data_IF_899960641225
#
_entry.id   IF_899960641225
#
_cell.length_a   1.000
_cell.length_b   1.000
_cell.length_c   1.000
_cell.angle_alpha   90.00
_cell.angle_beta   90.00
_cell.angle_gamma   90.00
#
_symmetry.space_group_name_H-M   'P 1'
#
loop_
_entity.id
_entity.type
_entity.pdbx_description
1 polymer ?
#
# COMPACT_ATOMS: atom_id res chain seq x y z
N UNK A 1 -13.88 11.79 9.20
CA UNK A 1 -14.32 10.39 8.84
C UNK A 1 -13.90 9.78 10.07
N UNK A 2 -14.42 8.66 11.32
CA UNK A 2 -14.16 8.05 11.55
C UNK A 2 -14.40 6.57 11.27
N UNK A 3 -12.72 5.84 10.80
CA UNK A 3 -12.44 5.01 10.27
C UNK A 3 -11.20 5.04 10.98
N UNK A 4 -10.97 4.09 11.99
CA UNK A 4 -9.68 3.70 12.18
C UNK A 4 -9.18 2.80 11.07
N UNK A 5 -7.96 2.97 10.49
CA UNK A 5 -7.71 1.67 9.28
C UNK A 5 -7.57 0.66 10.00
N UNK A 6 -8.60 -0.08 9.71
CA UNK A 6 -8.79 -1.62 10.41
C UNK A 6 -7.64 -2.46 9.31
N UNK A 7 -6.55 -2.88 9.90
CA UNK A 7 -5.91 -4.13 8.78
C UNK A 7 -7.14 -5.10 9.31
N UNK A 8 -7.09 -5.56 7.60
CA UNK A 8 -8.56 -6.85 7.43
C UNK A 8 -7.47 -7.33 7.55
N UNK A 9 -8.21 -9.03 7.78
CA UNK A 9 -7.53 -10.18 7.97
C UNK A 9 -7.43 -10.74 7.00
N UNK A 10 -8.64 -10.87 6.01
CA UNK A 10 -9.10 -11.96 4.84
C UNK A 10 -9.55 -11.42 3.71
N UNK A 11 -9.25 -12.35 2.79
CA UNK A 11 -9.80 -11.99 1.25
C UNK A 11 -10.74 -12.59 1.10
N UNK A 12 -12.21 -12.36 1.06
CA UNK A 12 -12.86 -13.20 1.53
C UNK A 12 -14.20 -12.33 0.54
N UNK A 13 -14.21 -11.19 0.14
CA UNK A 13 -14.81 -9.89 -0.48
C UNK A 13 -14.89 -10.48 -2.28
N UNK A 14 -16.07 -10.51 -2.79
CA UNK A 14 -16.18 -11.25 -4.04
C UNK A 14 -17.18 -10.32 -4.76
N UNK A 15 -16.83 -10.08 -5.71
CA UNK A 15 -18.13 -9.80 -6.66
C UNK A 15 -19.47 -10.59 -6.96
N UNK A 16 -20.98 -10.32 -7.29
CA UNK A 16 -21.07 -9.18 -6.93
C UNK A 16 -21.07 -8.58 -5.53
N UNK A 17 -20.45 -7.49 -5.27
CA UNK A 17 -20.39 -7.13 -3.92
C UNK A 17 -21.57 -7.05 -3.28
N UNK A 18 -21.85 -7.77 -1.80
CA UNK A 18 -23.06 -6.94 -1.26
C UNK A 18 -22.43 -5.67 -0.17
N UNK A 19 -23.29 -5.10 0.57
CA UNK A 19 -23.59 -3.19 1.57
C UNK A 19 -22.30 -3.56 2.21
N UNK A 20 -21.67 -5.02 2.65
CA UNK A 20 -21.13 -4.83 3.80
C UNK A 20 -19.45 -5.08 3.34
N UNK A 21 -19.65 -5.91 2.09
CA UNK A 21 -18.34 -6.24 1.47
C UNK A 21 -18.07 -5.39 0.53
N UNK A 22 -18.50 -4.31 -0.03
CA UNK A 22 -18.59 -3.26 -0.97
C UNK A 22 -17.79 -2.54 -0.02
N UNK A 23 -17.87 -2.53 1.41
CA UNK A 23 -17.46 -1.32 2.78
C UNK A 23 -15.83 -1.93 3.28
N UNK A 24 -15.83 -3.05 2.45
CA UNK A 24 -14.62 -3.46 3.27
C UNK A 24 -13.44 -4.19 2.65
N UNK A 25 -14.09 -4.53 1.19
CA UNK A 25 -12.95 -4.93 -0.45
C UNK A 25 -11.89 -4.19 -0.64
N UNK A 26 -11.48 -2.60 0.28
CA UNK A 26 -10.36 -1.40 -0.14
C UNK A 26 -9.68 -1.75 0.96
N UNK A 27 -10.50 -2.37 2.48
CA UNK A 27 -9.05 -2.03 2.85
C UNK A 27 -7.68 -2.52 3.01
N UNK A 28 -6.72 -2.40 3.95
CA UNK A 28 -5.30 -2.69 3.83
C UNK A 28 -5.43 -4.54 4.57
N UNK A 29 -4.73 -5.25 4.06
CA UNK A 29 -4.52 -6.88 4.66
C UNK A 29 -3.63 -6.89 5.36
N UNK A 30 -4.08 -7.82 6.63
CA UNK A 30 -2.30 -7.79 7.22
C UNK A 30 -1.62 -8.93 6.15
N UNK A 31 -2.32 -9.73 5.44
CA UNK A 31 -1.41 -10.49 4.90
C UNK A 31 -0.83 -10.36 3.81
N UNK A 32 -1.48 -9.17 3.42
CA UNK A 32 -0.54 -7.78 1.80
C UNK A 32 0.57 -7.16 2.99
N UNK A 33 0.64 -6.59 4.23
CA UNK A 33 1.45 -5.82 4.53
C UNK A 33 2.50 -7.19 5.09
N UNK A 34 2.40 -8.14 5.59
CA UNK A 34 3.29 -9.37 5.68
C UNK A 34 3.84 -9.73 4.68
N UNK A 35 3.33 -9.67 3.38
CA UNK A 35 4.57 -10.15 2.43
C UNK A 35 5.09 -8.92 1.86
N UNK A 36 5.05 -7.60 2.11
CA UNK A 36 6.00 -6.46 2.18
C UNK A 36 6.85 -6.83 3.19
N UNK A 37 6.36 -6.78 4.49
CA UNK A 37 7.37 -7.02 5.70
C UNK A 37 8.30 -8.34 5.19
N UNK A 38 8.29 -8.75 3.95
CA UNK A 38 9.24 -10.05 3.46
C UNK A 38 10.19 -9.84 2.36
N UNK A 39 10.52 -8.05 2.28
CA UNK A 39 10.92 -7.60 0.77
C UNK A 39 12.63 -7.37 2.10
N UNK A 40 13.56 -7.79 1.18
CA UNK A 40 15.35 -7.54 1.93
C UNK A 40 15.90 -6.75 1.17
N UNK A 41 15.30 -6.49 -0.21
CA UNK A 41 16.16 -6.15 -0.99
C UNK A 41 15.32 -4.62 -1.22
N UNK A 42 16.86 -3.38 -1.18
CA UNK A 42 16.49 -2.16 -0.90
C UNK A 42 15.43 -1.70 -1.66
N UNK A 43 14.46 -0.58 -1.48
CA UNK A 43 13.54 -0.39 -2.26
C UNK A 43 13.93 0.99 -2.54
N UNK A 44 13.48 1.61 -3.84
CA UNK A 44 14.01 3.12 -4.31
C UNK A 44 12.10 4.29 -3.54
N UNK A 45 11.18 3.35 -4.00
CA UNK A 45 10.08 4.05 -3.95
C UNK A 45 8.90 3.62 -3.08
N UNK A 46 8.45 3.74 -2.45
CA UNK A 46 7.30 3.08 -1.79
C UNK A 46 5.97 4.22 -1.49
N UNK A 47 4.57 3.47 -2.46
CA UNK A 47 3.27 4.17 -2.60
C UNK A 47 2.41 3.71 -1.53
N UNK A 48 1.77 4.41 -0.92
CA UNK A 48 0.42 4.43 0.27
C UNK A 48 -0.56 4.63 -0.04
N UNK A 49 -1.55 4.72 0.20
CA UNK A 49 -2.73 5.34 0.15
C UNK A 49 -3.04 6.30 1.35
N UNK A 50 -2.79 5.70 2.43
CA UNK A 50 -2.60 6.31 3.88
C UNK A 50 -1.72 6.76 3.92
N UNK A 51 -1.50 7.89 5.19
CA UNK A 51 -0.23 8.00 5.54
C UNK A 51 0.00 7.09 6.44
N UNK A 52 1.46 6.95 6.47
CA UNK A 52 2.25 6.28 7.70
C UNK A 52 2.07 6.55 8.77
N UNK A 53 1.12 6.68 10.32
CA UNK A 53 0.94 6.59 11.62
C UNK A 53 2.05 7.40 12.03
N UNK A 54 2.25 8.66 12.69
CA UNK A 54 2.64 9.74 13.09
C UNK A 54 3.54 10.32 12.12
N UNK A 55 3.31 10.23 10.89
CA UNK A 55 4.42 11.07 9.89
C UNK A 55 4.30 12.82 10.01
N UNK A 56 3.11 13.12 10.63
CA UNK A 56 3.33 14.50 11.00
C UNK A 56 3.97 15.33 12.20
N UNK A 57 4.92 14.10 12.77
CA UNK A 57 5.65 14.74 13.81
C UNK A 57 7.30 15.28 13.21
N UNK A 58 7.05 14.43 11.58
CA UNK A 58 8.57 15.12 10.66
C UNK A 58 8.51 16.04 9.68
N UNK A 59 7.39 16.54 9.66
CA UNK A 59 7.02 17.55 8.98
C UNK A 59 6.47 18.67 9.78
N UNK A 60 6.05 20.06 9.05
CA UNK A 60 5.36 21.39 9.74
C UNK A 60 3.80 21.08 10.06
N UNK A 61 3.43 20.08 10.98
CA UNK A 61 2.36 19.74 11.72
C UNK A 61 1.44 21.28 12.13
N UNK A 62 2.34 22.27 12.25
CA UNK A 62 1.30 23.64 12.68
C UNK A 62 1.13 23.92 11.43
N UNK A 63 1.36 23.88 10.49
CA UNK A 63 0.84 24.74 9.38
C UNK A 63 -0.36 23.51 8.88
N UNK A 64 -0.42 21.91 9.20
CA UNK A 64 -1.14 21.16 9.03
C UNK A 64 -2.34 21.21 9.66
N UNK A 65 -1.91 21.62 10.75
CA UNK A 65 -3.66 21.91 11.93
C UNK A 65 -4.21 23.31 11.58
N UNK A 66 -3.26 23.83 11.04
CA UNK A 66 -4.03 25.76 10.69
C UNK A 66 -5.00 25.39 9.50
N UNK A 67 -4.52 24.78 8.63
CA UNK A 67 -5.62 24.37 7.39
C UNK A 67 -6.23 23.24 7.68
N UNK A 68 -6.20 22.45 8.43
CA UNK A 68 -7.05 21.12 8.37
C UNK A 68 -7.52 20.96 10.65
N UNK A 69 -7.78 21.79 11.08
CA UNK A 69 -7.93 21.87 12.50
C UNK A 69 -8.67 20.73 13.22
N UNK A 70 -9.49 20.05 12.08
CA UNK A 70 -10.07 18.81 12.83
C UNK A 70 -9.06 17.72 13.08
N UNK A 71 -8.07 17.74 12.31
CA UNK A 71 -6.89 17.01 12.71
C UNK A 71 -6.24 17.11 14.22
N UNK A 72 -6.27 18.14 14.86
CA UNK A 72 -5.21 18.53 15.98
C UNK A 72 -5.68 17.31 17.12
N UNK A 73 -6.72 16.93 17.51
CA UNK A 73 -7.03 15.62 18.38
C UNK A 73 -5.96 14.49 17.60
N UNK A 74 -6.52 13.89 16.48
CA UNK A 74 -5.81 12.74 16.02
C UNK A 74 -3.67 12.68 16.07
N UNK A 75 -3.39 14.00 15.88
CA UNK A 75 -2.21 14.47 15.70
C UNK A 75 -1.44 14.49 16.80
N UNK A 76 -1.92 14.60 17.78
CA UNK A 76 -1.77 15.41 19.05
C UNK A 76 -1.95 14.22 20.03
N UNK A 77 -2.91 13.24 19.51
CA UNK A 77 -2.62 11.59 20.28
C UNK A 77 -1.88 10.69 19.47
N UNK A 78 -1.74 10.69 18.05
CA UNK A 78 -0.59 10.05 17.27
C UNK A 78 -1.58 9.05 16.75
N UNK A 79 -2.55 9.66 16.31
CA UNK A 79 -3.55 8.31 15.41
C UNK A 79 -4.13 8.68 14.12
N UNK A 80 -3.70 9.99 13.55
CA UNK A 80 -3.62 9.73 12.18
C UNK A 80 -2.78 9.20 11.37
N UNK A 81 -3.50 8.18 10.45
CA UNK A 81 -2.97 7.14 9.96
C UNK A 81 -2.80 6.04 10.08
N UNK A 82 -1.80 5.17 9.29
CA UNK A 82 -2.05 3.72 9.08
C UNK A 82 -0.42 3.72 9.81
N UNK A 83 -0.97 2.65 10.97
CA UNK A 83 -0.33 2.17 12.12
C UNK A 83 0.83 0.69 10.70
N UNK A 84 -0.03 0.05 10.11
CA UNK A 84 0.61 -1.13 9.26
C UNK A 84 1.50 -0.30 8.29
N UNK A 85 1.58 1.23 7.76
CA UNK A 85 2.27 1.84 6.63
C UNK A 85 3.70 2.71 7.72
N UNK A 86 3.38 3.03 8.39
CA UNK A 86 4.76 3.23 9.86
C UNK A 86 5.12 1.90 10.23
N UNK A 87 4.79 0.66 10.71
CA UNK A 87 5.08 -0.55 10.09
C UNK A 87 6.24 -0.76 9.58
N UNK A 88 5.69 -0.79 8.30
CA UNK A 88 6.43 -1.07 6.53
C UNK A 88 7.60 0.22 6.59
N UNK A 89 7.05 1.17 6.69
CA UNK A 89 8.21 2.86 6.92
C UNK A 89 9.64 2.64 7.23
N UNK A 90 9.18 1.97 8.93
CA UNK A 90 10.53 1.62 9.46
C UNK A 90 11.16 0.39 9.46
N UNK A 91 10.52 -0.54 8.70
CA UNK A 91 11.15 -1.72 8.17
C UNK A 91 12.12 -1.58 7.00
N UNK A 92 11.34 -0.86 6.00
CA UNK A 92 11.82 -0.70 4.36
C UNK A 92 12.84 0.63 4.18
N UNK A 93 12.37 1.41 5.09
CA UNK A 93 12.62 2.82 5.26
C UNK A 93 13.81 3.34 3.45
N UNK A 94 12.71 3.18 2.54
CA UNK A 94 13.04 3.84 1.13
C UNK A 94 13.46 5.28 1.11
N UNK A 95 14.25 5.64 0.34
CA UNK A 95 14.30 7.21 -0.23
C UNK A 95 13.31 8.33 -0.06
N UNK A 96 12.05 7.38 -1.05
CA UNK A 96 10.90 7.84 -1.05
C UNK A 96 9.77 7.47 -0.83
N UNK A 97 8.43 8.07 -0.17
CA UNK A 97 7.51 7.57 0.64
C UNK A 97 6.50 8.27 -0.12
N UNK A 98 5.49 7.75 -1.19
CA UNK A 98 4.25 9.13 -1.40
C UNK A 98 3.08 8.52 -0.98
N UNK A 99 1.98 9.78 -0.78
CA UNK A 99 0.76 9.21 0.24
C UNK A 99 -0.18 10.36 -0.61
N UNK A 100 -1.51 9.89 -0.48
CA UNK A 100 -2.60 10.67 -0.81
C UNK A 100 -3.54 10.41 0.47
N UNK A 101 -4.65 10.46 0.27
CA UNK A 101 -6.20 10.30 1.00
C UNK A 101 -6.64 11.62 2.14
N UNK A 102 -5.45 12.51 2.61
CA UNK A 102 -5.68 13.18 3.26
C UNK A 102 -6.44 14.71 2.90
N UNK A 103 -6.02 14.46 1.11
CA UNK A 103 -6.23 15.92 0.73
C UNK A 103 -5.96 16.88 1.03
N UNK A 104 -4.65 17.02 1.47
CA UNK A 104 -3.59 18.95 1.30
C UNK A 104 -1.80 17.81 1.20
N UNK A 105 -1.25 18.41 0.54
CA UNK A 105 0.38 18.72 0.68
C UNK A 105 0.66 18.51 1.90
N UNK A 106 1.88 17.71 2.29
CA UNK A 106 2.60 17.60 3.14
C UNK A 106 3.78 16.56 3.13
N UNK A 107 5.02 17.82 2.72
CA UNK A 107 6.24 17.11 2.84
C UNK A 107 6.49 16.53 4.58
N UNK A 108 7.31 15.52 3.94
CA UNK A 108 8.25 15.27 6.04
C UNK A 108 9.56 14.85 5.49
N UNK A 109 10.17 15.07 6.35
CA UNK A 109 11.52 14.01 6.36
C UNK A 109 11.83 13.28 7.60
N UNK A 110 11.99 12.04 7.37
CA UNK A 110 12.34 11.22 8.43
C UNK A 110 13.74 10.59 8.29
N UNK A 111 14.58 10.76 9.49
CA UNK A 111 15.71 10.20 9.72
C UNK A 111 15.49 9.13 10.53
N UNK A 112 16.02 8.11 9.81
CA UNK A 112 16.34 6.69 10.25
C UNK A 112 17.20 6.00 11.02
N UNK A 113 17.18 6.81 12.37
CA UNK A 113 18.19 6.77 13.48
C UNK A 113 19.12 7.71 13.06
N UNK A 114 20.31 7.80 14.48
CA UNK A 114 21.42 8.76 13.99
C UNK A 114 22.01 9.13 13.00
N UNK A 115 22.27 7.92 12.65
CA UNK A 115 23.27 7.39 11.27
C UNK A 115 22.81 7.03 9.99
N UNK A 116 21.21 7.13 9.86
CA UNK A 116 21.08 5.76 8.98
C UNK A 116 20.00 6.28 7.80
N UNK A 117 19.51 6.00 7.09
CA UNK A 117 19.35 6.39 5.50
C UNK A 117 17.86 8.10 5.88
N UNK A 118 17.79 8.20 4.83
CA UNK A 118 16.77 9.33 5.25
C UNK A 118 15.48 9.14 3.71
N UNK A 119 14.21 9.08 4.22
CA UNK A 119 13.15 9.18 3.95
C UNK A 119 12.52 9.99 3.24
N UNK A 120 12.39 10.62 2.51
CA UNK A 120 11.15 12.20 1.67
C UNK A 120 9.89 11.54 1.64
N UNK A 121 9.30 12.10 2.38
CA UNK A 121 7.83 11.95 2.54
C UNK A 121 6.94 12.57 2.00
N UNK A 122 6.55 12.61 1.32
CA UNK A 122 5.24 13.74 -0.15
C UNK A 122 4.37 13.11 0.17
N UNK A 123 3.27 13.45 0.98
CA UNK A 123 1.51 13.81 0.31
C UNK A 123 0.92 14.76 -0.27
N UNK A 124 0.02 14.24 -1.25
CA UNK A 124 -0.32 15.15 -2.46
C UNK A 124 -1.98 15.11 -1.81
N UNK A 125 -3.03 16.38 -2.67
CA UNK A 125 -3.78 16.58 -2.89
C UNK A 125 -5.05 16.16 -3.30
N UNK A 126 -6.21 16.11 -3.64
CA UNK A 126 -7.45 15.24 -4.49
C UNK A 126 -6.95 16.51 -5.75
N UNK A 127 -7.07 15.74 -7.05
CA UNK A 127 -7.13 16.29 -8.50
C UNK A 127 -8.69 17.62 -8.36
N UNK A 128 -8.50 18.69 -7.41
CA UNK A 128 -9.45 19.73 -7.66
C UNK A 128 -8.69 20.65 -8.17
N UNK A 129 -9.29 21.97 -8.90
CA UNK A 129 -8.99 22.64 -9.35
C UNK A 129 -8.30 23.89 -8.10
N UNK A 130 -7.07 24.30 -8.14
CA UNK A 130 -6.56 25.35 -7.35
C UNK A 130 -5.87 24.57 -6.14
N UNK A 131 -5.52 22.93 -6.21
CA UNK A 131 -4.85 22.17 -4.83
C UNK A 131 -3.36 22.19 -5.70
N UNK A 132 -2.82 21.42 -4.86
CA UNK A 132 -1.67 20.73 -5.08
C UNK A 132 -1.64 19.65 -4.95
N UNK A 133 -2.33 18.83 -6.15
CA UNK A 133 -2.22 17.39 -6.83
C UNK A 133 -1.58 16.61 -7.63
N UNK A 134 -0.36 17.72 -7.83
CA UNK A 134 0.55 17.21 -8.80
C UNK A 134 1.98 17.46 -8.32
N UNK A 135 2.95 16.79 -8.29
CA UNK A 135 4.01 17.39 -8.56
C UNK A 135 4.80 16.01 -8.96
N UNK A 136 5.80 17.12 -9.56
CA UNK A 136 6.93 16.45 -11.12
C UNK A 136 8.05 16.12 -10.09
N UNK A 137 9.01 15.03 -9.62
CA UNK A 137 10.57 14.80 -9.34
C UNK A 137 11.43 14.49 -10.24
N UNK A 138 12.47 14.90 -10.03
CA UNK A 138 13.12 13.94 -11.19
C UNK A 138 14.42 13.02 -9.88
N UNK A 139 14.40 11.78 -10.12
CA UNK A 139 14.80 10.56 -9.72
C UNK A 139 15.80 9.92 -10.71
N UNK A 140 16.77 10.24 -9.77
CA UNK A 140 18.51 9.65 -10.09
C UNK A 140 17.82 8.13 -11.21
N UNK A 141 18.13 7.90 -12.52
CA UNK A 141 18.28 6.54 -12.75
C UNK A 141 19.66 6.17 -13.94
N UNK A 142 19.94 4.87 -13.72
CA UNK A 142 20.80 4.09 -14.95
C UNK A 142 20.31 4.33 -16.41
N UNK A 143 20.95 4.49 -17.21
CA UNK A 143 20.81 4.67 -18.55
C UNK A 143 19.48 3.56 -18.80
N UNK A 144 18.48 4.11 -20.00
CA UNK A 144 17.44 2.95 -19.99
C UNK A 144 18.15 1.76 -20.85
N UNK A 145 17.06 0.95 -21.29
CA UNK A 145 15.47 0.79 -21.61
C UNK A 145 14.69 1.10 -20.01
N UNK A 146 14.07 2.19 -20.49
CA UNK A 146 12.96 1.65 -19.24
C UNK A 146 11.68 1.49 -19.27
N UNK A 147 11.83 -0.46 -18.95
CA UNK A 147 10.71 -0.83 -18.95
C UNK A 147 9.94 -1.04 -17.54
N UNK A 148 9.11 -2.03 -17.30
CA UNK A 148 8.02 -2.16 -16.68
C UNK A 148 8.53 -3.85 -16.35
N UNK A 149 8.84 -4.40 -15.33
CA UNK A 149 9.61 -5.78 -15.38
C UNK A 149 9.15 -6.59 -13.88
N UNK A 150 8.39 -7.41 -13.91
CA UNK A 150 8.43 -8.14 -12.74
C UNK A 150 9.94 -7.93 -11.79
N UNK A 151 9.81 -7.76 -10.49
CA UNK A 151 10.84 -8.21 -9.52
C UNK A 151 10.68 -9.49 -8.82
N UNK A 152 12.18 -10.06 -8.50
CA UNK A 152 12.59 -11.45 -8.73
C UNK A 152 11.90 -11.72 -7.32
N UNK A 153 12.26 -10.82 -6.33
CA UNK A 153 11.75 -11.18 -5.18
C UNK A 153 10.37 -11.14 -4.61
N UNK A 154 9.72 -10.23 -4.98
CA UNK A 154 8.43 -10.27 -5.07
C UNK A 154 7.47 -11.46 -5.76
N UNK A 155 7.81 -11.67 -7.00
CA UNK A 155 7.49 -12.95 -7.33
C UNK A 155 7.75 -14.14 -6.73
N UNK A 156 8.88 -14.40 -5.74
CA UNK A 156 9.06 -15.36 -5.02
C UNK A 156 8.42 -15.33 -3.89
N UNK A 157 8.25 -13.91 -3.06
CA UNK A 157 6.86 -13.98 -1.85
C UNK A 157 6.15 -14.25 -2.41
N UNK A 158 5.18 -13.63 -3.61
CA UNK A 158 4.22 -13.89 -3.67
C UNK A 158 3.29 -15.09 -4.21
N UNK A 159 4.68 -16.39 -4.93
CA UNK A 159 4.66 -17.81 -4.93
C UNK A 159 4.84 -18.31 -3.47
N UNK A 160 5.47 -18.12 -2.49
CA UNK A 160 5.13 -18.64 -1.03
C UNK A 160 4.02 -18.82 -0.56
N UNK A 161 3.90 -17.44 -0.52
CA UNK A 161 2.13 -16.88 0.14
C UNK A 161 0.96 -17.40 -0.55
N UNK A 162 1.36 -17.82 -1.82
CA UNK A 162 0.03 -18.18 -2.25
C UNK A 162 -0.76 -19.63 -1.55
N UNK A 163 -0.12 -20.61 -1.03
CA UNK A 163 -0.40 -21.14 -0.43
C UNK A 163 -1.61 -21.68 0.77
N UNK A 164 -1.46 -19.80 1.52
CA UNK A 164 -2.11 -19.68 2.81
C UNK A 164 -2.64 -18.27 2.40
N UNK A 165 -3.06 -18.42 1.33
CA UNK A 165 -3.91 -17.09 0.46
C UNK A 165 -5.31 -17.30 1.34
N UNK A 166 -5.59 -16.10 2.58
CA UNK A 166 -6.64 -15.85 3.18
C UNK A 166 -7.78 -15.79 2.75
N UNK A 167 -8.26 -17.08 2.19
CA UNK A 167 -9.90 -17.09 1.63
C UNK A 167 -10.97 -17.19 2.28
N UNK A 168 -10.66 -17.26 3.48
CA UNK A 168 -12.10 -18.07 4.84
C UNK A 168 -11.27 -17.12 6.04
N UNK A 169 -12.55 -17.32 6.64
CA UNK A 169 -12.32 -16.83 7.61
C UNK A 169 -11.38 -17.34 9.03
N UNK A 170 -10.78 -18.65 8.66
CA UNK A 170 -10.12 -19.32 9.45
C UNK A 170 -8.66 -18.80 9.69
N UNK A 171 -8.52 -18.68 10.92
CA UNK A 171 -7.42 -17.92 11.73
C UNK A 171 -5.82 -18.30 11.00
N UNK A 172 -5.80 -17.29 10.41
CA UNK A 172 -4.18 -17.41 9.96
C UNK A 172 -3.32 -17.04 11.12
N UNK A 173 -2.18 -17.85 11.28
CA UNK A 173 -1.11 -17.68 12.41
C UNK A 173 0.76 -17.93 11.26
N UNK A 174 1.11 -17.28 10.69
CA UNK A 174 2.01 -18.38 10.06
C UNK A 174 3.06 -17.51 10.73
N UNK A 175 4.41 -18.08 11.55
CA UNK A 175 5.57 -17.92 11.74
C UNK A 175 6.39 -17.64 11.09
N UNK A 176 7.25 -16.29 11.27
CA UNK A 176 8.41 -15.70 10.53
C UNK A 176 9.25 -16.73 10.23
N UNK A 177 9.83 -17.74 11.21
CA UNK A 177 10.50 -18.77 10.62
C UNK A 177 10.47 -19.98 9.74
N UNK A 178 9.25 -19.89 9.13
CA UNK A 178 8.75 -20.73 8.19
C UNK A 178 8.72 -19.97 6.43
N UNK A 179 9.27 -18.81 6.44
CA UNK A 179 8.74 -18.36 5.05
C UNK A 179 10.38 -17.89 4.64
N UNK A 180 11.52 -19.25 4.63
CA UNK A 180 12.35 -18.88 3.90
C UNK A 180 12.08 -19.00 2.42
N UNK A 181 11.88 -17.93 1.41
CA UNK A 181 11.68 -17.88 0.05
C UNK A 181 12.84 -17.50 -1.17
N UNK A 182 14.55 -18.89 -0.77
CA UNK A 182 15.34 -18.70 -0.91
C UNK A 182 14.98 -19.70 -2.36
N UNK A 183 14.10 -21.01 -2.15
CA UNK A 183 13.94 -22.04 -3.12
C UNK A 183 13.01 -21.42 -4.21
N UNK A 184 11.86 -20.43 -3.44
CA UNK A 184 11.09 -20.03 -4.77
C UNK A 184 11.76 -18.84 -5.15
N UNK A 185 12.73 -18.63 -4.80
CA UNK A 185 13.55 -17.27 -5.23
C UNK A 185 14.29 -17.85 -6.71
N UNK A 186 15.08 -19.12 -6.30
CA UNK A 186 15.63 -19.49 -7.16
C UNK A 186 14.94 -20.36 -8.53
N UNK A 187 13.77 -20.64 -8.06
CA UNK A 187 12.69 -21.38 -8.53
C UNK A 187 12.45 -19.86 -10.08
N UNK A 188 12.09 -18.30 -9.62
CA UNK A 188 11.59 -17.44 -10.07
C UNK A 188 12.65 -17.32 -11.03
N UNK A 189 14.17 -16.97 -10.62
CA UNK A 189 15.33 -16.71 -11.31
C UNK A 189 15.27 -17.96 -12.52
N UNK A 190 15.07 -19.39 -12.71
CA UNK A 190 15.22 -19.93 -13.31
C UNK A 190 14.07 -19.31 -14.56
N UNK A 191 12.77 -19.50 -14.24
CA UNK A 191 11.76 -18.73 -15.10
C UNK A 191 12.03 -17.33 -15.78
N UNK A 192 12.28 -16.49 -14.79
CA UNK A 192 12.78 -15.18 -15.72
C UNK A 192 13.69 -15.52 -16.57
N UNK A 193 14.88 -16.19 -16.61
CA UNK A 193 16.28 -16.20 -17.27
C UNK A 193 15.46 -16.99 -18.78
N UNK A 194 14.66 -17.83 -18.55
CA UNK A 194 14.31 -18.13 -19.80
C UNK A 194 12.62 -17.94 -20.14
N UNK A 195 11.56 -17.15 -19.73
CA UNK A 195 10.74 -16.50 -20.34
C UNK A 195 11.10 -14.88 -20.15
N UNK A 196 11.54 -14.18 -19.47
CA UNK A 196 12.06 -12.74 -19.24
C UNK A 196 10.98 -11.91 -18.60
N UNK A 197 11.51 -11.00 -17.44
CA UNK A 197 10.73 -10.61 -16.33
C UNK A 197 9.51 -9.35 -17.27
N UNK A 198 9.35 -8.99 -18.10
CA UNK A 198 8.10 -8.20 -19.15
C UNK A 198 7.13 -8.62 -18.87
N UNK A 199 6.04 -7.91 -18.11
CA UNK A 199 4.64 -8.12 -17.97
C UNK A 199 3.89 -8.46 -18.75
N UNK A 200 2.74 -9.58 -18.87
CA UNK A 200 2.19 -9.73 -19.66
C UNK A 200 1.52 -8.99 -20.38
N UNK A 201 0.82 -8.47 -21.73
CA UNK A 201 0.03 -7.44 -22.10
C UNK A 201 -1.19 -6.62 -21.89
N UNK A 202 -1.61 -6.07 -21.27
CA UNK A 202 -2.98 -5.85 -20.80
C UNK A 202 -4.14 -5.96 -22.11
N UNK A 203 -5.36 -6.95 -21.30
CA UNK A 203 -6.15 -7.29 -22.28
C UNK A 203 -7.52 -6.09 -21.51
N UNK A 204 -8.72 -5.46 -22.35
CA UNK A 204 -9.46 -5.03 -21.82
C UNK A 204 -10.54 -6.11 -21.40
N UNK A 205 -10.65 -5.91 -19.99
CA UNK A 205 -11.77 -7.07 -19.42
C UNK A 205 -13.18 -6.28 -18.53
N UNK A 206 -13.11 -4.65 -18.69
CA UNK A 206 -14.82 -4.25 -18.88
C UNK A 206 -14.87 -3.25 -19.54
N UNK A 207 -15.60 -2.51 -20.24
CA UNK A 207 -16.47 -1.42 -21.29
C UNK A 207 -15.97 -0.49 -21.12
N UNK A 208 -15.02 0.49 -21.74
CA UNK A 208 -14.93 2.15 -21.17
C UNK A 208 -16.18 2.96 -20.31
N UNK A 209 -16.00 3.58 -19.86
CA UNK A 209 -17.25 4.52 -19.21
C UNK A 209 -17.87 5.04 -20.23
N UNK A 210 -18.57 5.16 -20.74
CA UNK A 210 -19.99 6.25 -22.14
C UNK A 210 -20.78 6.74 -20.84
N UNK A 211 -20.62 7.83 -21.26
CA UNK A 211 -21.72 9.22 -20.08
C UNK A 211 -23.36 8.99 -20.90
N UNK A 212 -22.90 8.56 -22.49
CA UNK A 212 -24.28 8.59 -23.69
C UNK A 212 -24.99 7.29 -23.07
N UNK A 213 -24.27 6.63 -21.84
CA UNK A 213 -25.26 4.68 -21.69
C UNK A 213 -25.55 5.04 -20.89
N UNK A 214 -27.08 5.55 -20.63
CA UNK A 214 -27.63 4.95 -19.56
C UNK A 214 -27.25 3.69 -18.82
N UNK A 215 -26.74 3.38 -17.66
CA UNK A 215 -26.21 2.58 -17.26
C UNK A 215 -27.68 1.51 -16.94
N UNK A 216 -27.41 0.22 -17.96
CA UNK A 216 -28.22 -1.24 -17.94
C UNK A 216 -27.95 -2.09 -16.51
N UNK A 217 -29.03 -2.09 -16.08
CA UNK A 217 -28.89 -2.64 -14.59
C UNK A 217 -28.52 -4.39 -14.51
N UNK A 218 -28.53 -4.76 -15.62
CA UNK A 218 -27.89 -5.64 -16.52
C UNK A 218 -26.91 -6.30 -15.60
N UNK A 219 -26.90 -7.08 -14.97
CA UNK A 219 -25.97 -8.08 -14.29
C UNK A 219 -24.94 -8.74 -14.73
N UNK A 220 -23.53 -8.26 -14.96
CA UNK A 220 -22.82 -9.16 -15.17
C UNK A 220 -22.64 -10.38 -14.14
N UNK A 221 -23.51 -11.32 -14.30
CA UNK A 221 -23.53 -12.70 -13.76
C UNK A 221 -22.63 -13.69 -13.57
N UNK A 222 -21.35 -13.28 -14.34
CA UNK A 222 -20.12 -14.38 -13.71
C UNK A 222 -19.21 -13.84 -13.87
N UNK A 223 -18.28 -13.89 -12.45
CA UNK A 223 -17.19 -13.63 -12.44
C UNK A 223 -16.16 -13.95 -13.06
N UNK A 224 -16.27 -13.62 -13.83
CA UNK A 224 -15.06 -14.23 -14.78
C UNK A 224 -13.36 -13.98 -14.11
N UNK A 225 -13.05 -15.19 -14.55
CA UNK A 225 -11.76 -15.24 -13.80
C UNK A 225 -10.54 -13.93 -14.94
N UNK A 226 -10.13 -13.34 -14.29
CA UNK A 226 -9.37 -12.41 -14.76
C UNK A 226 -7.94 -12.68 -15.50
N UNK A 227 -8.19 -12.40 -16.98
CA UNK A 227 -7.03 -13.03 -17.72
C UNK A 227 -5.56 -12.72 -17.34
N UNK A 228 -5.53 -11.59 -17.12
CA UNK A 228 -4.44 -11.24 -16.70
C UNK A 228 -3.65 -11.81 -15.14
N UNK A 229 -4.52 -12.00 -14.45
CA UNK A 229 -4.19 -13.12 -13.53
C UNK A 229 -4.71 -14.16 -13.49
N UNK A 230 -5.12 -14.69 -14.20
CA UNK A 230 -4.63 -16.06 -15.22
C UNK A 230 -3.27 -16.62 -15.52
N UNK A 231 -2.94 -15.44 -16.59
CA UNK A 231 -1.66 -15.69 -16.51
C UNK A 231 -0.62 -15.10 -15.92
N UNK A 232 -0.55 -13.74 -14.85
CA UNK A 232 0.04 -14.47 -13.57
C UNK A 232 0.29 -15.70 -13.39
N UNK A 233 -0.80 -15.77 -12.88
CA UNK A 233 -0.89 -17.27 -11.87
C UNK A 233 -0.21 -18.48 -12.81
N UNK A 234 -0.43 -18.76 -14.23
CA UNK A 234 -0.06 -19.44 -15.16
C UNK A 234 1.68 -19.47 -15.36
N UNK A 235 2.34 -18.39 -15.39
CA UNK A 235 3.80 -17.71 -15.28
C UNK A 235 4.37 -18.53 -13.79
N UNK A 236 3.32 -18.28 -12.81
CA UNK A 236 4.24 -18.71 -11.70
C UNK A 236 3.33 -20.15 -11.10
N UNK A 237 3.43 -20.97 -12.42
CA UNK A 237 2.61 -22.58 -11.61
C UNK A 237 1.65 -22.26 -10.83
N UNK A 238 0.80 -21.54 -9.90
CA UNK A 238 0.12 -21.37 -8.98
C UNK A 238 -1.35 -21.81 -9.47
N UNK A 239 -2.30 -22.14 -8.91
CA UNK A 239 -4.12 -22.47 -8.41
C UNK A 239 -4.19 -21.38 -8.79
N UNK A 240 -5.31 -20.94 -9.34
CA UNK A 240 -6.40 -20.25 -9.10
C UNK A 240 -7.44 -20.33 -7.68
N UNK A 241 -6.90 -19.81 -6.92
CA UNK A 241 -7.43 -19.59 -5.42
C UNK A 241 -8.86 -19.56 -4.85
N UNK A 242 -9.41 -18.32 -6.25
CA UNK A 242 -10.35 -17.65 -5.83
C UNK A 242 -11.68 -18.68 -6.54
N UNK A 243 -11.52 -19.81 -6.89
CA UNK A 243 -12.51 -20.47 -7.46
C UNK A 243 -12.71 -21.63 -6.40
N UNK A 244 -12.05 -22.36 -5.64
CA UNK A 244 -11.91 -22.97 -4.40
C UNK A 244 -13.13 -22.59 -3.25
N UNK A 245 -13.50 -21.16 -3.03
CA UNK A 245 -14.06 -20.41 -1.84
C UNK A 245 -15.76 -20.94 -2.07
N UNK A 246 -16.30 -21.80 -3.00
CA UNK A 246 -17.91 -21.64 -3.44
C UNK A 246 -17.95 -22.97 -2.77
N UNK A 247 -17.49 -24.19 -2.27
CA UNK A 247 -17.48 -24.92 -1.32
C UNK A 247 -16.89 -25.16 -0.02
N UNK A 248 -17.91 -25.20 1.03
CA UNK A 248 -17.36 -25.54 2.40
C UNK A 248 -18.14 -23.53 3.35
N UNK A 249 -19.54 -23.99 3.52
CA UNK A 249 -20.24 -23.35 4.80
C UNK A 249 -20.67 -24.73 5.10
N UNK A 250 -20.22 -25.18 6.08
CA UNK A 250 -20.32 -26.22 7.24
C UNK A 250 -19.20 -27.38 7.88
N UNK A 251 -18.78 -25.99 8.47
CA UNK A 251 -18.61 -27.26 9.85
C UNK A 251 -17.57 -26.28 10.91
N UNK A 252 -18.12 -26.49 12.02
CA UNK A 252 -17.59 -26.19 13.43
C UNK A 252 -16.71 -24.96 14.28
N UNK A 253 -17.59 -24.12 14.49
CA UNK A 253 -17.26 -23.56 15.96
C UNK A 253 -16.51 -24.57 16.91
N UNK A 254 -15.56 -23.63 17.33
CA UNK A 254 -15.06 -24.08 18.94
C UNK A 254 -13.84 -22.67 19.29
N UNK A 255 -14.65 -21.80 20.00
CA UNK A 255 -13.65 -20.74 20.80
C UNK A 255 -12.49 -21.40 21.36
N UNK A 256 -11.43 -20.09 21.65
CA UNK A 256 -11.09 -20.22 22.46
C UNK A 256 -10.41 -18.57 22.68
N UNK A 257 -10.36 -17.86 23.61
CA UNK A 257 -9.29 -16.79 23.74
C UNK A 257 -8.17 -17.10 24.76
N UNK A 258 -7.21 -15.83 24.59
CA UNK A 258 -7.08 -15.99 25.88
C UNK A 258 -5.72 -14.64 25.06
N UNK A 259 -5.00 -13.94 25.98
CA UNK A 259 -4.08 -12.37 25.67
C UNK A 259 -2.81 -12.87 25.16
N UNK A 260 -2.41 -11.41 25.90
CA UNK A 260 -1.09 -11.14 25.77
C UNK A 260 -0.60 -9.86 24.76
N UNK A 261 0.49 -9.19 24.75
CA UNK A 261 0.63 -7.98 25.73
C UNK A 261 1.22 -6.86 24.69
N UNK A 262 1.05 -5.59 25.17
CA UNK A 262 1.81 -4.71 24.26
C UNK A 262 3.64 -4.75 24.26
N UNK A 263 4.11 -4.80 23.38
CA UNK A 263 5.67 -4.30 23.46
C UNK A 263 5.65 -2.92 23.08
N UNK A 264 6.12 -1.73 23.43
CA UNK A 264 6.50 -0.15 23.54
C UNK A 264 7.69 -0.45 22.60
N UNK A 265 8.03 0.28 21.81
CA UNK A 265 9.26 0.57 21.00
C UNK A 265 9.76 2.22 21.02
N UNK A 266 10.29 2.25 21.55
CA UNK A 266 10.79 3.79 22.13
C UNK A 266 11.94 4.08 20.73
N UNK A 267 11.29 5.24 20.23
CA UNK A 267 11.95 5.92 19.00
C UNK A 267 12.19 7.40 19.75
N UNK A 268 13.18 8.32 20.19
CA UNK A 268 13.20 9.44 20.31
C UNK A 268 13.34 10.09 19.56
N UNK A 269 12.21 11.71 19.55
CA UNK A 269 12.96 12.60 18.31
C UNK A 269 14.22 13.05 17.77
N UNK A 270 14.99 13.09 17.19
CA UNK A 270 15.80 13.52 16.80
C UNK A 270 15.65 15.47 16.19
N UNK A 271 16.60 16.06 16.49
CA UNK A 271 16.17 17.44 16.18
C UNK A 271 15.94 17.93 14.78
N UNK A 272 14.73 18.92 15.27
CA UNK A 272 14.56 19.87 13.76
C UNK A 272 15.45 20.74 13.55
N UNK A 273 16.11 20.34 12.11
CA UNK A 273 16.33 21.22 11.49
C UNK A 273 15.72 22.15 10.64
N UNK A 274 16.15 23.30 10.43
CA UNK A 274 15.38 24.32 9.77
C UNK A 274 14.64 24.42 8.30
N UNK A 275 13.88 24.76 7.86
CA UNK A 275 12.88 24.37 6.82
C UNK A 275 13.93 25.07 5.40
N UNK A 276 15.09 24.81 4.98
CA UNK A 276 15.20 25.77 4.19
C UNK A 276 16.30 24.72 3.26
N UNK A 277 16.70 23.47 3.57
CA UNK A 277 17.78 22.48 2.46
C UNK A 277 16.81 21.24 2.13
N UNK A 278 15.80 21.48 1.48
CA UNK A 278 15.23 21.09 0.79
C UNK A 278 14.69 21.60 -0.75
N UNK A 279 15.45 21.83 -1.58
CA UNK A 279 15.31 21.98 -3.08
C UNK A 279 14.49 20.84 -3.79
N UNK A 280 13.54 21.07 -3.47
CA UNK A 280 12.36 20.37 -4.94
C UNK A 280 12.37 21.42 -5.70
N UNK A 281 12.57 21.52 -7.03
CA UNK A 281 12.59 22.14 -7.90
C UNK A 281 11.09 23.17 -7.48
N UNK A 282 10.94 23.79 -7.58
CA UNK A 282 10.18 25.62 -7.89
C UNK A 282 9.04 25.41 -6.70
N UNK A 283 9.55 26.47 -5.44
CA UNK A 283 9.13 27.53 -4.71
C UNK A 283 8.61 28.62 -5.24
N UNK A 284 7.77 28.31 -6.74
CA UNK A 284 7.10 30.12 -6.61
C UNK A 284 6.24 30.51 -5.83
N UNK A 285 6.72 31.59 -4.64
CA UNK A 285 6.39 32.51 -4.41
C UNK A 285 4.87 32.96 -5.70
N UNK A 286 4.37 33.61 -4.66
CA UNK A 286 2.44 34.10 -5.44
C UNK A 286 1.48 33.28 -5.43
N UNK A 287 0.98 33.84 -4.68
CA UNK A 287 -0.33 34.85 -4.52
C UNK A 287 -0.45 34.44 -3.45
N UNK A 288 -0.74 35.49 -2.46
CA UNK A 288 -1.20 36.40 -1.38
C UNK A 288 -1.92 37.61 -1.80
N UNK A 289 -2.77 38.16 -1.68
CA UNK A 289 -3.38 39.59 -2.02
C UNK A 289 -3.93 39.26 -3.65
N UNK A 290 -5.00 39.94 -4.00
CA UNK A 290 -5.99 40.74 -2.87
C UNK A 290 -7.38 40.37 -2.40
N UNK A 291 -7.99 41.33 -1.31
CA UNK A 291 -8.68 41.75 -0.79
C UNK A 291 -9.84 42.42 -1.44
N UNK A 292 -11.19 42.01 -1.89
CA UNK A 292 -12.09 42.48 -1.93
C UNK A 292 -13.70 41.86 -1.81
#
# INVERSE_FOLDING_TARGET
MKHPIICGNWHYERPPYNEDTIRSVYHVRHYDVLKLMHLKEPLDIFLSHDWPLGITEYGNWQKLISVKKHFEEEVNNRTLGSKPAAELLNKLKPPYWFSGHLHCKFPAIIQHGKNGPTTKFLALDKCIPGRNFLQVIDIPSNPGPYEIQYDEEWLAITRKFNSVFPLARTRFTMRDEQLDTQEDRQWVRSKLNTRGAKPFDFVQTAPSFNPSNTISKHSTTVCCRNPQTESFLQLLELPYLLDSSNSEGHYLKKSNSEGFGRNESSSQPGNTLDDEDIELPDEDEDALEDDE
#
